data_IF_450421030310
#
_entry.id   IF_450421030310
#
_cell.length_a   1.000
_cell.length_b   1.000
_cell.length_c   1.000
_cell.angle_alpha   90.00
_cell.angle_beta   90.00
_cell.angle_gamma   90.00
#
_symmetry.space_group_name_H-M   'P 1'
#
loop_
_entity.id
_entity.type
_entity.pdbx_description
1 polymer ?
#
# COMPACT_ATOMS: atom_id res chain seq x y z
N UNK A 1 0.55 33.84 -11.62
CA UNK A 1 0.47 32.70 -11.99
C UNK A 1 0.46 32.09 -11.18
N UNK A 2 -1.92 31.68 -11.04
CA UNK A 2 -2.27 31.33 -10.26
C UNK A 2 -2.48 29.67 -9.68
N UNK A 3 -2.33 29.44 -8.40
CA UNK A 3 -2.09 28.64 -7.32
C UNK A 3 -2.83 27.24 -8.17
N UNK A 4 -4.39 27.46 -8.58
CA UNK A 4 -4.86 26.22 -9.28
C UNK A 4 -4.29 25.51 -10.27
N UNK A 5 -3.35 25.66 -10.70
CA UNK A 5 -2.36 24.89 -11.91
C UNK A 5 -1.60 24.11 -11.26
N UNK A 6 -0.93 24.66 -10.05
CA UNK A 6 -0.19 23.15 -9.57
C UNK A 6 -0.68 22.46 -8.83
N UNK A 7 -1.80 22.59 -8.36
CA UNK A 7 -2.60 21.10 -7.82
C UNK A 7 -3.19 20.15 -8.81
N UNK A 8 -3.58 21.18 -9.90
CA UNK A 8 -3.95 19.80 -10.81
C UNK A 8 -3.12 19.16 -11.34
N UNK A 9 -1.56 20.15 -11.61
CA UNK A 9 -0.28 19.20 -12.61
C UNK A 9 0.03 17.81 -11.34
N UNK A 10 -0.16 18.25 -9.91
CA UNK A 10 0.11 17.35 -9.25
C UNK A 10 -0.49 15.86 -9.04
N UNK A 11 -1.66 16.15 -9.39
CA UNK A 11 -3.27 15.21 -9.15
C UNK A 11 -2.70 13.92 -10.31
N UNK A 12 -2.56 14.85 -11.51
CA UNK A 12 -2.99 14.40 -12.84
C UNK A 12 -1.41 13.26 -12.80
N UNK A 13 -0.35 13.87 -12.07
CA UNK A 13 1.36 13.62 -11.82
C UNK A 13 0.61 11.80 -11.17
N UNK A 14 0.23 11.53 -9.85
CA UNK A 14 -0.35 10.79 -8.87
C UNK A 14 -1.10 10.05 -9.56
N UNK A 15 -2.37 9.84 -10.45
CA UNK A 15 -3.11 9.38 -11.31
C UNK A 15 -2.04 8.25 -12.45
N UNK A 16 -1.05 8.81 -12.91
CA UNK A 16 0.25 7.79 -13.66
C UNK A 16 0.83 6.94 -12.40
N UNK A 17 1.55 7.71 -11.88
CA UNK A 17 2.01 6.84 -10.12
C UNK A 17 1.08 5.83 -10.22
N UNK A 18 -0.59 5.63 -9.76
CA UNK A 18 -0.74 5.27 -9.14
C UNK A 18 -1.24 3.71 -10.06
N UNK A 19 -1.87 4.40 -11.47
CA UNK A 19 -1.83 3.22 -12.37
C UNK A 19 -0.61 2.52 -12.61
N UNK A 20 0.76 2.62 -12.85
CA UNK A 20 1.86 2.09 -12.94
C UNK A 20 2.04 0.92 -11.93
N UNK A 21 1.87 1.69 -10.52
CA UNK A 21 2.31 0.73 -9.62
C UNK A 21 0.86 -0.39 -9.66
N UNK A 22 -0.25 -0.23 -9.71
CA UNK A 22 -0.72 -1.07 -10.30
C UNK A 22 -1.29 -2.31 -11.02
N UNK A 23 0.33 -1.77 -12.08
CA UNK A 23 0.29 -2.12 -13.49
C UNK A 23 -0.96 -2.64 -14.92
N UNK A 24 -2.08 -1.42 -14.14
CA UNK A 24 -3.43 -1.51 -15.17
C UNK A 24 -3.06 -0.68 -16.17
N UNK A 25 -3.42 -0.73 -17.67
CA UNK A 25 -3.64 0.61 -18.77
C UNK A 25 -4.52 1.53 -18.45
N UNK A 26 -4.42 2.66 -19.31
CA UNK A 26 -5.22 3.43 -19.38
C UNK A 26 -6.70 3.18 -20.28
N UNK A 27 -6.59 1.64 -20.34
CA UNK A 27 -8.05 1.10 -21.28
C UNK A 27 -8.76 0.62 -20.17
N UNK A 28 -7.93 -0.02 -19.45
CA UNK A 28 -8.93 -0.77 -17.58
C UNK A 28 -9.57 0.60 -16.64
N UNK A 29 -8.66 1.57 -16.72
CA UNK A 29 -9.34 2.65 -16.07
C UNK A 29 -10.58 3.58 -16.66
N UNK A 30 -10.58 3.63 -17.92
CA UNK A 30 -11.10 4.13 -18.98
C UNK A 30 -12.55 3.38 -19.00
N UNK A 31 -12.78 1.98 -19.12
CA UNK A 31 -13.76 1.27 -18.72
C UNK A 31 -14.43 1.03 -17.59
N UNK A 32 -13.48 1.27 -16.46
CA UNK A 32 -14.22 1.26 -15.33
C UNK A 32 -15.04 2.66 -15.08
N UNK A 33 -14.55 3.46 -15.97
CA UNK A 33 -15.19 4.60 -15.88
C UNK A 33 -16.87 5.04 -16.59
N UNK A 34 -16.41 3.91 -17.24
CA UNK A 34 -17.35 3.91 -18.68
C UNK A 34 -17.15 4.96 -20.07
N UNK A 35 -16.09 5.57 -19.77
CA UNK A 35 -15.36 6.24 -21.41
C UNK A 35 -15.09 5.51 -22.07
N UNK A 36 -14.10 6.28 -23.00
CA UNK A 36 -12.80 5.69 -24.40
C UNK A 36 -11.96 5.92 -23.56
N UNK A 37 -10.54 5.29 -24.03
CA UNK A 37 -9.03 5.50 -23.31
C UNK A 37 -8.82 7.44 -24.04
N UNK A 38 -9.03 7.65 -24.92
CA UNK A 38 -8.58 9.22 -25.39
C UNK A 38 -9.42 10.06 -24.02
N UNK A 39 -10.09 10.10 -23.55
CA UNK A 39 -11.10 10.42 -22.76
C UNK A 39 -10.52 10.50 -21.26
N UNK A 40 -9.75 9.25 -21.31
CA UNK A 40 -9.36 8.98 -19.90
C UNK A 40 -7.66 9.80 -20.12
N UNK A 41 -7.21 9.36 -21.16
CA UNK A 41 -5.76 10.12 -21.23
C UNK A 41 -5.91 11.23 -21.20
N UNK A 42 -6.84 12.41 -21.34
CA UNK A 42 -7.04 13.30 -21.06
C UNK A 42 -7.08 14.33 -19.28
N UNK A 43 -7.38 12.96 -18.26
CA UNK A 43 -7.12 12.83 -16.94
C UNK A 43 -5.76 12.89 -16.48
N UNK A 44 -5.19 12.43 -17.41
CA UNK A 44 -3.39 11.91 -17.44
C UNK A 44 -2.79 12.83 -18.27
N UNK A 45 -3.07 13.87 -19.13
CA UNK A 45 -2.37 14.64 -19.99
C UNK A 45 -2.61 16.03 -20.13
N UNK A 46 -4.23 16.17 -20.07
CA UNK A 46 -4.81 17.20 -19.96
C UNK A 46 -4.94 18.09 -19.07
N UNK A 47 -4.95 19.42 -19.61
CA UNK A 47 -4.82 21.10 -18.75
C UNK A 47 -5.59 21.03 -18.14
N UNK A 48 -7.48 20.34 -17.76
CA UNK A 48 -7.85 21.17 -17.16
C UNK A 48 -9.10 20.23 -16.58
N UNK A 49 -8.44 18.93 -16.75
CA UNK A 49 -9.91 17.68 -16.34
C UNK A 49 -10.20 17.08 -14.74
N UNK A 50 -10.88 17.54 -13.99
CA UNK A 50 -11.51 17.13 -12.71
C UNK A 50 -12.12 16.05 -12.67
N UNK A 51 -11.87 14.95 -12.01
CA UNK A 51 -12.68 14.21 -11.76
C UNK A 51 -13.76 13.95 -11.07
N UNK A 52 -14.97 13.77 -11.68
CA UNK A 52 -16.14 14.03 -10.86
C UNK A 52 -16.11 13.25 -9.35
N UNK A 53 -16.65 13.24 -8.34
CA UNK A 53 -17.37 12.61 -7.17
C UNK A 53 -17.45 11.11 -7.60
N UNK A 54 -18.13 10.87 -8.84
CA UNK A 54 -18.42 9.38 -9.34
C UNK A 54 -16.91 8.06 -9.78
N UNK A 55 -16.61 9.18 -10.31
CA UNK A 55 -15.06 8.98 -10.51
C UNK A 55 -14.11 8.17 -9.42
N UNK A 56 -14.36 9.10 -8.74
CA UNK A 56 -13.04 9.47 -7.34
C UNK A 56 -14.04 8.23 -6.38
N UNK A 57 -15.27 7.73 -6.41
CA UNK A 57 -15.89 6.29 -5.69
C UNK A 57 -15.06 4.95 -6.56
N UNK A 58 -15.53 5.55 -7.98
CA UNK A 58 -14.67 4.00 -8.42
C UNK A 58 -13.34 3.54 -8.38
N UNK A 59 -12.12 4.91 -8.22
CA UNK A 59 -11.07 4.78 -8.41
C UNK A 59 -10.70 4.28 -6.54
N UNK A 60 -11.30 4.73 -5.45
CA UNK A 60 -11.74 4.35 -4.06
C UNK A 60 -12.11 2.54 -4.36
N UNK A 61 -13.01 2.16 -4.55
CA UNK A 61 -14.08 1.04 -4.05
C UNK A 61 -13.39 0.06 -5.23
N UNK A 62 -12.90 0.00 -6.64
CA UNK A 62 -12.64 -0.71 -7.47
C UNK A 62 -11.21 -1.19 -7.30
N UNK A 63 -10.55 0.32 -6.65
CA UNK A 63 -9.09 -0.09 -7.45
C UNK A 63 -8.73 0.04 -6.04
N UNK A 64 -9.02 0.63 -4.86
CA UNK A 64 -8.45 0.60 -3.72
C UNK A 64 -7.71 1.94 -3.40
N UNK A 65 -7.61 3.39 -4.53
CA UNK A 65 -7.30 4.58 -4.30
C UNK A 65 -7.34 5.37 -3.27
N UNK A 66 -6.84 5.46 -2.67
CA UNK A 66 -6.83 6.80 -1.41
C UNK A 66 -6.76 7.87 -2.33
N UNK A 67 -8.12 8.79 -2.10
CA UNK A 67 -8.65 9.63 -3.26
C UNK A 67 -7.61 11.28 -2.03
N UNK A 68 -7.91 11.19 -1.09
CA UNK A 68 -7.42 12.18 0.19
C UNK A 68 -5.66 12.19 -0.59
N UNK A 69 -4.90 11.09 -0.34
CA UNK A 69 -3.32 10.79 -0.95
C UNK A 69 -3.24 11.48 -2.52
N UNK A 70 -4.69 11.38 -3.53
CA UNK A 70 -4.78 12.00 -4.55
C UNK A 70 -4.37 13.34 -4.86
N UNK A 71 -5.37 13.73 -4.24
CA UNK A 71 -5.13 15.17 -3.88
C UNK A 71 -4.75 15.82 -3.26
N UNK A 72 -4.17 15.54 -2.41
CA UNK A 72 -3.15 16.25 -1.36
C UNK A 72 -1.69 15.29 -1.67
N UNK A 73 -1.30 14.58 -1.77
CA UNK A 73 -0.03 13.86 -1.87
C UNK A 73 -0.09 13.32 -0.51
N UNK A 74 -0.73 13.18 0.62
CA UNK A 74 -0.52 13.05 1.99
C UNK A 74 -0.60 11.59 2.61
N UNK A 75 -0.25 10.67 2.87
CA UNK A 75 -0.93 8.95 3.76
C UNK A 75 -0.57 8.24 2.48
N UNK A 76 -0.91 7.06 2.80
CA UNK A 76 -0.86 5.91 1.90
C UNK A 76 -1.65 6.04 0.39
N UNK A 77 -0.92 5.44 -0.77
CA UNK A 77 -1.55 5.50 -2.09
C UNK A 77 -2.69 4.39 -2.01
N UNK A 78 -2.89 3.77 -1.30
CA UNK A 78 -3.56 2.09 -1.43
C UNK A 78 -4.07 2.13 -0.29
N UNK A 79 -5.46 2.31 -0.03
CA UNK A 79 -6.61 1.96 1.30
C UNK A 79 -6.83 0.28 1.16
N UNK A 80 -6.28 -0.24 1.61
CA UNK A 80 -7.07 -1.77 2.09
C UNK A 80 -8.05 -1.26 3.05
N UNK A 81 -9.53 -1.96 2.51
CA UNK A 81 -10.21 -1.88 3.58
C UNK A 81 -10.41 -3.01 4.40
N UNK A 82 -9.61 -3.26 5.43
CA UNK A 82 -10.05 -4.46 6.30
C UNK A 82 -11.31 -4.63 6.99
N UNK A 83 -12.31 -3.95 6.31
CA UNK A 83 -13.21 -4.50 7.02
C UNK A 83 -14.47 -4.65 5.74
N UNK A 84 -14.75 -5.92 5.42
CA UNK A 84 -15.57 -6.60 5.35
C UNK A 84 -15.09 -8.16 6.43
N UNK A 85 -14.95 -8.14 7.91
CA UNK A 85 -15.34 -9.27 8.38
C UNK A 85 -16.92 -9.88 8.14
N UNK A 86 -16.11 -11.48 8.02
CA UNK A 86 -17.50 -12.30 8.48
C UNK A 86 -18.83 -12.73 7.38
N UNK A 87 -18.84 -12.58 6.09
CA UNK A 87 -19.91 -13.54 5.67
C UNK A 87 -19.33 -14.40 4.41
N UNK A 88 -18.65 -15.43 4.53
CA UNK A 88 -18.45 -16.58 3.73
C UNK A 88 -20.21 -17.62 3.68
N UNK A 89 -20.78 -16.83 2.51
CA UNK A 89 -22.05 -17.90 2.21
C UNK A 89 -21.74 -17.84 0.86
N UNK A 90 -21.36 -19.51 0.65
CA UNK A 90 -20.58 -19.83 -0.60
C UNK A 90 -21.90 -20.68 -1.43
N UNK A 91 -22.59 -19.63 -1.92
CA UNK A 91 -23.36 -19.28 -3.57
C UNK A 91 -23.98 -18.33 -3.68
N UNK A 92 -23.67 -17.65 -4.78
CA UNK A 92 -23.46 -18.63 -5.98
C UNK A 92 -22.12 -18.16 -7.20
N UNK A 93 -21.28 -18.92 -7.81
CA UNK A 93 -20.36 -18.28 -8.91
C UNK A 93 -21.19 -19.12 -10.14
N UNK A 94 -21.85 -18.58 -11.09
CA UNK A 94 -21.94 -18.33 -12.03
C UNK A 94 -22.40 -17.42 -13.19
N UNK A 95 -21.76 -16.80 -13.68
CA UNK A 95 -20.91 -17.36 -15.22
C UNK A 95 -19.70 -16.91 -15.57
N UNK A 96 -19.14 -18.12 -15.91
CA UNK A 96 -18.45 -17.58 -17.21
C UNK A 96 -16.82 -16.72 -16.74
N UNK A 97 -15.77 -17.29 -16.49
CA UNK A 97 -14.52 -17.07 -17.09
C UNK A 97 -13.27 -17.76 -16.31
N UNK A 98 -12.78 -18.36 -16.67
CA UNK A 98 -11.28 -19.39 -16.02
C UNK A 98 -11.11 -19.20 -14.61
N UNK A 99 -11.15 -20.14 -13.59
CA UNK A 99 -10.81 -20.33 -12.55
C UNK A 99 -8.79 -20.64 -12.57
N UNK A 100 -8.62 -19.58 -12.22
CA UNK A 100 -7.18 -19.35 -11.89
C UNK A 100 -6.86 -19.87 -10.92
N UNK A 101 -7.01 -21.13 -10.37
CA UNK A 101 -6.73 -21.76 -8.98
C UNK A 101 -4.91 -21.46 -8.83
N UNK A 102 -4.84 -20.47 -7.98
CA UNK A 102 -3.63 -20.03 -7.66
C UNK A 102 -3.32 -20.87 -6.26
N UNK A 103 -2.44 -21.51 -6.31
CA UNK A 103 -2.24 -22.28 -4.82
C UNK A 103 -1.80 -21.62 -3.89
N UNK A 104 -2.37 -21.29 -2.99
CA UNK A 104 -2.61 -20.29 -2.05
C UNK A 104 -1.79 -20.88 -0.76
N UNK A 105 -1.43 -22.66 -0.40
CA UNK A 105 -1.17 -23.03 0.71
C UNK A 105 0.35 -22.97 1.27
N UNK A 106 1.46 -22.51 -0.12
CA UNK A 106 2.75 -21.92 0.20
C UNK A 106 2.58 -20.86 0.33
N UNK A 107 1.96 -19.81 0.24
CA UNK A 107 2.04 -18.41 0.92
C UNK A 107 1.47 -18.36 2.19
N UNK A 108 1.24 -19.15 2.31
CA UNK A 108 0.71 -19.14 4.12
C UNK A 108 1.61 -20.09 4.84
N UNK A 109 2.09 -20.97 4.26
CA UNK A 109 3.56 -21.33 5.38
C UNK A 109 4.49 -20.86 5.49
N UNK A 110 4.82 -19.82 4.00
CA UNK A 110 5.74 -19.13 4.57
C UNK A 110 5.30 -17.89 5.39
N UNK A 111 4.36 -17.52 4.85
CA UNK A 111 4.05 -16.54 6.07
C UNK A 111 3.81 -16.86 7.85
N UNK A 112 3.33 -18.07 8.02
CA UNK A 112 3.51 -18.22 8.90
C UNK A 112 4.85 -18.74 9.51
N UNK A 113 5.75 -18.82 8.98
CA UNK A 113 7.38 -18.95 8.93
C UNK A 113 8.39 -17.70 9.33
N UNK A 114 7.65 -16.54 8.34
CA UNK A 114 7.82 -15.45 8.41
C UNK A 114 7.85 -14.40 9.63
N UNK A 115 6.36 -14.70 10.66
CA UNK A 115 5.83 -14.56 11.58
C UNK A 115 6.68 -15.37 12.91
N UNK A 116 6.97 -16.16 12.66
CA UNK A 116 7.75 -17.17 13.66
C UNK A 116 9.09 -16.24 13.91
N UNK A 117 9.54 -16.26 12.78
CA UNK A 117 11.25 -15.82 12.69
C UNK A 117 11.48 -14.42 13.12
N UNK A 118 10.19 -12.99 12.96
CA UNK A 118 10.00 -12.42 13.61
C UNK A 118 9.93 -12.30 15.06
N UNK A 119 9.05 -13.01 15.71
CA UNK A 119 9.22 -13.16 17.18
C UNK A 119 10.84 -13.58 17.71
N UNK A 120 11.44 -14.19 17.34
CA UNK A 120 12.82 -14.82 17.60
C UNK A 120 13.83 -13.64 17.46
N UNK A 121 13.95 -12.94 16.42
CA UNK A 121 14.73 -11.80 16.12
C UNK A 121 14.47 -11.03 17.38
N UNK A 122 12.70 -10.41 17.54
CA UNK A 122 12.35 -9.49 19.04
C UNK A 122 12.96 -9.62 20.39
N UNK A 123 13.07 -11.30 20.28
CA UNK A 123 13.54 -12.03 21.71
C UNK A 123 15.08 -11.93 21.86
N UNK A 124 15.95 -11.67 20.27
CA UNK A 124 17.06 -11.58 20.53
C UNK A 124 17.85 -9.90 20.87
N UNK A 125 16.88 -9.00 19.99
CA UNK A 125 16.98 -7.69 20.64
C UNK A 125 16.96 -7.51 21.86
N UNK A 126 16.10 -8.32 22.69
CA UNK A 126 15.96 -7.93 24.15
C UNK A 126 17.52 -8.58 24.72
N UNK A 127 17.47 -9.74 24.39
CA UNK A 127 18.70 -10.97 24.97
C UNK A 127 20.39 -9.66 24.73
N UNK A 128 20.48 -9.12 23.35
CA UNK A 128 21.37 -8.45 23.04
C UNK A 128 21.70 -6.88 23.79
N UNK A 129 20.52 -6.22 24.22
CA UNK A 129 20.61 -4.94 24.76
C UNK A 129 21.00 -5.65 26.20
N UNK A 130 20.63 -6.41 26.70
CA UNK A 130 20.46 -6.77 28.33
C UNK A 130 22.27 -6.98 28.50
N UNK A 131 23.02 -7.88 27.45
CA UNK A 131 24.02 -8.06 27.36
C UNK A 131 24.98 -6.60 27.10
N UNK A 132 24.20 -5.87 26.60
CA UNK A 132 25.61 -4.45 26.49
C UNK A 132 25.70 -3.48 27.67
N UNK A 133 24.26 -3.95 28.31
CA UNK A 133 24.02 -2.82 29.62
C UNK A 133 25.19 -3.93 30.69
N UNK A 134 25.22 -5.22 30.57
CA UNK A 134 26.11 -5.60 31.49
C UNK A 134 27.70 -5.93 31.03
N UNK A 135 27.75 -5.56 29.90
CA UNK A 135 29.46 -5.59 29.35
C UNK A 135 29.83 -4.00 29.61
N UNK A 136 28.85 -2.81 30.02
CA UNK A 136 29.48 -1.17 30.05
C UNK A 136 29.91 -1.30 31.96
N UNK A 137 28.49 -2.11 32.86
CA UNK A 137 28.57 -2.09 34.00
C UNK A 137 30.18 -2.70 34.18
N UNK A 138 30.85 -4.24 33.66
CA UNK A 138 31.85 -4.33 33.71
C UNK A 138 32.89 -3.64 33.44
N UNK A 139 32.84 -2.94 32.19
CA UNK A 139 33.98 -2.03 31.76
C UNK A 139 33.85 -1.03 32.87
N UNK A 140 33.19 -0.16 33.47
CA UNK A 140 33.13 0.60 34.36
C UNK A 140 33.79 0.06 35.74
N UNK A 141 33.14 -0.87 36.06
CA UNK A 141 33.80 -1.61 37.34
C UNK A 141 35.30 -1.72 37.51
N UNK A 142 35.97 -2.55 36.16
CA UNK A 142 37.29 -2.63 35.94
C UNK A 142 38.07 -1.32 35.91
N UNK A 143 37.61 -0.58 35.71
CA UNK A 143 38.30 1.20 35.31
C UNK A 143 38.72 1.72 36.98
N UNK A 144 37.60 1.51 37.73
CA UNK A 144 37.99 1.95 38.74
C UNK A 144 38.87 1.48 40.37
N UNK A 145 39.24 -0.05 39.69
CA UNK A 145 39.95 -0.94 40.08
C UNK A 145 41.65 -0.62 39.79
N UNK A 146 41.66 0.44 38.91
CA UNK A 146 43.39 0.56 38.19
C UNK A 146 44.00 1.93 38.94
N UNK A 147 43.27 2.79 40.06
CA UNK A 147 43.30 4.07 40.28
C UNK A 147 44.42 3.75 41.74
N UNK A 148 44.45 2.89 42.26
CA UNK A 148 45.18 2.66 43.27
C UNK A 148 46.65 2.50 43.09
#
# INVERSE_FOLDING_TARGET
MSINNKLTEDVRKRLVIFRKSKKITQDDIAAAFGINQPAYSQYENGKNKMLSKAKQTILKDRFGLNIDWLFTGIGEMIVCDKQKNNDFSEHDIEEKGKKITIDYSEYMELKGQIKEQMKLIYSQQKTIEANSRTIDNLTKKNGDAGAV
#
